data_IF_329029902390
#
_entry.id   IF_329029902390
#
_cell.length_a   1.000
_cell.length_b   1.000
_cell.length_c   1.000
_cell.angle_alpha   90.00
_cell.angle_beta   90.00
_cell.angle_gamma   90.00
#
_symmetry.space_group_name_H-M   'P 1'
#
loop_
_entity.id
_entity.type
_entity.pdbx_description
1 polymer ?
#
# COMPACT_ATOMS: atom_id res chain seq x y z
N UNK A 1 -0.36 -1.83 -4.10
CA UNK A 1 -0.59 -2.32 -5.96
C UNK A 1 1.06 -3.16 -6.06
N UNK A 2 1.18 -4.44 -5.54
CA UNK A 2 2.41 -4.79 -6.24
C UNK A 2 1.85 -5.03 -7.47
N UNK A 3 2.34 -5.31 -8.95
CA UNK A 3 2.32 -6.10 -10.07
C UNK A 3 3.35 -7.09 -10.31
N UNK A 4 2.58 -8.31 -10.39
CA UNK A 4 3.93 -9.69 -10.05
C UNK A 4 4.23 -10.34 -12.15
N UNK A 5 4.87 -10.17 -12.46
CA UNK A 5 5.52 -10.79 -13.67
C UNK A 5 6.13 -12.25 -13.40
N UNK A 6 5.42 -13.10 -13.93
CA UNK A 6 5.70 -14.06 -13.98
C UNK A 6 6.43 -14.96 -15.29
N UNK A 7 7.51 -15.77 -15.10
CA UNK A 7 7.81 -16.49 -16.04
C UNK A 7 8.23 -17.88 -15.59
N UNK A 8 8.13 -18.85 -16.75
CA UNK A 8 8.04 -20.46 -16.64
C UNK A 8 6.93 -20.86 -15.35
N UNK A 9 5.72 -20.22 -15.36
CA UNK A 9 4.48 -20.67 -14.68
C UNK A 9 3.74 -21.07 -16.24
N UNK A 10 2.96 -21.88 -16.62
CA UNK A 10 1.34 -21.84 -17.14
C UNK A 10 0.86 -20.86 -16.74
N UNK A 11 0.01 -19.85 -18.01
CA UNK A 11 -1.28 -19.59 -17.45
C UNK A 11 -2.17 -20.15 -16.79
N UNK A 12 -2.76 -21.32 -17.23
CA UNK A 12 -3.61 -21.65 -16.46
C UNK A 12 -3.29 -22.08 -15.03
N UNK A 13 -1.81 -22.56 -14.67
CA UNK A 13 -1.74 -22.69 -13.33
C UNK A 13 -1.40 -21.26 -12.39
N UNK A 14 -1.10 -19.88 -12.99
CA UNK A 14 -1.51 -18.80 -12.36
C UNK A 14 -2.51 -18.60 -12.49
N UNK A 15 -3.85 -18.69 -12.74
CA UNK A 15 -4.79 -19.29 -12.71
C UNK A 15 -5.91 -19.75 -11.79
N UNK A 16 -5.06 -20.81 -11.41
CA UNK A 16 -5.57 -21.51 -10.35
C UNK A 16 -5.36 -21.05 -9.01
N UNK A 17 -4.57 -20.33 -8.69
CA UNK A 17 -3.65 -19.59 -7.30
C UNK A 17 -3.90 -18.23 -7.60
N UNK A 18 -4.55 -17.67 -8.78
CA UNK A 18 -4.53 -16.22 -9.02
C UNK A 18 -5.94 -15.38 -8.06
N UNK A 19 -6.81 -16.16 -7.41
CA UNK A 19 -7.87 -15.71 -6.77
C UNK A 19 -7.39 -15.34 -5.09
N UNK A 20 -6.50 -16.69 -4.24
CA UNK A 20 -6.16 -16.87 -3.38
C UNK A 20 -4.86 -15.79 -3.02
N UNK A 21 -3.73 -16.01 -3.74
CA UNK A 21 -2.61 -15.05 -3.71
C UNK A 21 -2.46 -13.61 -4.06
N UNK A 22 -3.81 -13.41 -4.94
CA UNK A 22 -4.39 -12.30 -5.17
C UNK A 22 -5.17 -11.54 -3.81
N UNK A 23 -5.73 -11.53 -3.14
CA UNK A 23 -6.67 -11.61 -1.45
C UNK A 23 -5.60 -11.41 -0.31
N UNK A 24 -4.67 -12.19 0.08
CA UNK A 24 -3.59 -12.36 0.49
C UNK A 24 -2.60 -11.45 0.21
N UNK A 25 -1.90 -11.15 -1.31
CA UNK A 25 -0.97 -10.10 -1.35
C UNK A 25 -1.91 -8.79 -1.06
N UNK A 26 -3.14 -8.38 -1.57
CA UNK A 26 -3.85 -7.11 -1.52
C UNK A 26 -4.11 -7.38 0.04
N UNK A 27 -4.06 -8.01 1.07
CA UNK A 27 -3.68 -8.00 2.68
C UNK A 27 -2.86 -7.49 3.28
N UNK A 28 -1.54 -8.46 2.98
CA UNK A 28 -0.38 -7.79 3.17
C UNK A 28 0.08 -6.33 2.87
N UNK A 29 -0.24 -6.15 1.44
CA UNK A 29 0.27 -4.54 0.74
C UNK A 29 -0.94 -3.66 1.22
N UNK A 30 -1.64 -3.68 2.32
CA UNK A 30 -2.91 -2.83 2.41
C UNK A 30 -3.33 -2.20 1.45
N UNK A 31 -3.45 -2.96 0.36
CA UNK A 31 -4.40 -2.15 -0.74
C UNK A 31 -5.48 -2.77 -1.67
N UNK A 32 -5.85 -1.99 -2.46
CA UNK A 32 -7.44 -2.61 -2.42
C UNK A 32 -7.19 -4.28 -3.54
N UNK A 33 -8.19 -5.20 -3.82
CA UNK A 33 -7.55 -6.48 -4.64
C UNK A 33 -7.85 -6.27 -6.04
N UNK A 34 -8.07 -4.96 -6.56
CA UNK A 34 -8.02 -4.74 -7.37
C UNK A 34 -6.81 -4.02 -8.45
N UNK A 35 -5.98 -3.74 -7.11
CA UNK A 35 -4.63 -3.10 -7.40
C UNK A 35 -3.49 -4.36 -7.88
N UNK A 36 -4.04 -5.85 -7.72
CA UNK A 36 -2.86 -6.42 -7.68
C UNK A 36 -3.43 -7.10 -9.02
N UNK A 37 -1.89 -7.36 -9.58
CA UNK A 37 -2.27 -7.53 -11.21
C UNK A 37 -0.66 -9.45 -11.26
N UNK A 38 -1.32 -9.88 -12.17
CA UNK A 38 -0.66 -11.31 -12.47
C UNK A 38 -0.74 -11.28 -13.47
N UNK A 39 0.65 -10.79 -14.38
CA UNK A 39 0.81 -11.28 -15.68
C UNK A 39 2.04 -12.63 -16.03
N UNK A 40 1.50 -13.43 -17.09
CA UNK A 40 2.51 -14.52 -17.30
C UNK A 40 3.08 -13.96 -18.84
N UNK A 41 4.75 -13.64 -18.44
CA UNK A 41 5.51 -13.49 -19.49
C UNK A 41 5.87 -15.14 -20.23
N UNK A 42 5.28 -14.99 -21.82
CA UNK A 42 5.62 -15.81 -22.52
C UNK A 42 7.18 -15.51 -23.36
N UNK A 43 7.83 -16.65 -22.69
CA UNK A 43 9.52 -16.11 -22.89
C UNK A 43 9.79 -17.55 -23.78
N UNK A 44 11.09 -17.25 -24.39
CA UNK A 44 11.78 -18.67 -24.77
C UNK A 44 13.06 -18.81 -24.13
N UNK A 45 13.31 -19.59 -23.11
CA UNK A 45 14.60 -19.65 -22.40
C UNK A 45 15.79 -20.63 -23.27
N UNK A 46 16.59 -20.25 -23.75
CA UNK A 46 18.12 -20.52 -24.19
C UNK A 46 19.20 -20.87 -22.63
N UNK A 47 19.58 -21.96 -23.03
CA UNK A 47 20.31 -22.23 -21.75
C UNK A 47 21.62 -23.38 -22.72
N UNK A 48 22.42 -23.38 -22.70
CA UNK A 48 23.89 -23.87 -23.80
C UNK A 48 23.28 -24.00 -24.72
N UNK A 49 23.38 -23.22 -25.37
CA UNK A 49 22.65 -22.95 -26.79
C UNK A 49 21.83 -23.95 -27.23
N UNK A 50 20.60 -24.58 -26.55
CA UNK A 50 19.58 -25.13 -26.62
C UNK A 50 18.54 -24.73 -26.48
N UNK A 51 17.10 -24.40 -26.70
CA UNK A 51 16.01 -23.82 -26.60
C UNK A 51 15.48 -25.21 -25.35
N UNK A 52 15.30 -24.29 -23.88
CA UNK A 52 14.91 -24.99 -22.97
C UNK A 52 13.52 -24.39 -22.29
N UNK A 53 12.87 -24.83 -21.55
CA UNK A 53 11.65 -24.31 -20.44
C UNK A 53 12.47 -23.53 -19.55
N UNK A 54 11.27 -21.96 -19.85
CA UNK A 54 11.79 -20.96 -18.68
C UNK A 54 11.68 -21.91 -17.52
N UNK A 55 12.60 -21.18 -16.63
CA UNK A 55 12.48 -21.25 -15.04
C UNK A 55 11.93 -20.51 -14.30
N UNK A 56 11.12 -21.00 -13.36
CA UNK A 56 9.95 -20.25 -12.76
C UNK A 56 10.52 -18.96 -11.96
N UNK A 57 10.36 -17.83 -11.92
CA UNK A 57 10.34 -16.52 -11.89
C UNK A 57 10.04 -15.72 -11.55
N UNK A 58 9.64 -14.97 -10.39
CA UNK A 58 8.51 -14.18 -10.43
C UNK A 58 9.52 -12.50 -9.96
N UNK A 59 9.11 -11.56 -10.76
CA UNK A 59 8.99 -10.33 -10.25
C UNK A 59 8.03 -9.67 -9.30
N UNK A 60 8.21 -9.14 -8.30
CA UNK A 60 7.57 -8.38 -7.66
C UNK A 60 7.58 -6.70 -7.68
N UNK A 61 6.82 -5.85 -8.97
CA UNK A 61 7.03 -4.63 -8.50
C UNK A 61 5.99 -4.02 -7.89
N UNK A 62 6.31 -3.23 -6.80
CA UNK A 62 5.95 -2.39 -5.57
C UNK A 62 6.53 -1.54 -5.22
N UNK A 63 5.40 -0.56 -4.48
CA UNK A 63 5.76 0.30 -3.41
C UNK A 63 6.30 0.10 -2.48
N UNK A 64 7.50 0.71 -1.97
CA UNK A 64 8.25 0.19 -0.37
C UNK A 64 7.09 0.30 0.68
N UNK A 65 6.69 -0.93 1.43
CA UNK A 65 6.02 -1.26 2.69
C UNK A 65 7.21 -1.68 3.65
N UNK A 66 8.08 -2.02 3.75
CA UNK A 66 9.04 -2.35 4.61
C UNK A 66 9.77 -3.58 4.52
N UNK A 67 10.92 -4.07 5.12
CA UNK A 67 11.56 -5.42 4.68
C UNK A 67 10.57 -6.50 5.12
N UNK A 68 9.46 -6.88 6.38
CA UNK A 68 8.50 -7.63 6.73
C UNK A 68 7.72 -7.90 6.15
N UNK A 69 6.87 -6.73 5.15
CA UNK A 69 5.92 -6.95 4.47
C UNK A 69 6.58 -7.65 3.41
N UNK A 70 7.72 -7.01 2.71
CA UNK A 70 8.61 -8.21 1.64
C UNK A 70 8.69 -9.64 2.07
N UNK A 71 8.76 -10.00 2.99
CA UNK A 71 9.73 -11.26 3.13
C UNK A 71 8.34 -12.12 3.37
N UNK A 72 7.27 -11.70 3.99
CA UNK A 72 5.98 -11.68 4.08
C UNK A 72 5.47 -12.41 3.01
N UNK A 73 5.43 -10.95 1.67
CA UNK A 73 4.82 -11.51 0.28
C UNK A 73 5.80 -12.68 0.12
N UNK A 74 6.88 -12.41 -0.32
CA UNK A 74 7.68 -13.55 -0.70
C UNK A 74 7.57 -15.28 -0.58
N UNK A 75 7.08 -15.04 1.21
CA UNK A 75 6.73 -16.34 1.05
C UNK A 75 5.44 -16.64 0.70
N UNK A 76 4.30 -15.93 0.81
CA UNK A 76 2.76 -16.20 0.15
C UNK A 76 3.25 -16.64 -1.21
N UNK A 77 4.04 -16.02 -1.85
CA UNK A 77 4.10 -16.24 -2.88
C UNK A 77 4.76 -18.07 -3.72
N UNK A 78 5.84 -17.89 -3.04
CA UNK A 78 6.77 -19.25 -2.93
C UNK A 78 5.43 -20.50 -2.48
N UNK A 79 4.73 -20.72 -1.44
CA UNK A 79 3.54 -21.08 -1.20
C UNK A 79 2.75 -21.43 -1.82
N UNK A 80 2.14 -20.21 -2.83
CA UNK A 80 1.30 -20.67 -3.30
C UNK A 80 2.08 -21.21 -4.90
N UNK A 81 3.10 -21.48 -5.25
CA UNK A 81 3.85 -21.64 -6.47
C UNK A 81 4.19 -23.16 -5.71
N UNK A 82 4.70 -23.41 -4.83
CA UNK A 82 4.43 -24.77 -4.28
C UNK A 82 3.11 -25.84 -4.77
N UNK A 83 2.07 -24.81 -3.94
CA UNK A 83 0.99 -25.97 -4.28
C UNK A 83 0.24 -26.39 -5.84
N UNK A 84 1.42 -25.87 -6.40
CA UNK A 84 0.86 -26.24 -8.15
C UNK A 84 2.31 -27.18 -8.85
N UNK A 85 3.17 -27.84 -7.75
CA UNK A 85 3.61 -29.14 -7.57
C UNK A 85 4.99 -29.02 -8.27
N UNK A 86 5.27 -27.22 -8.31
CA UNK A 86 6.62 -26.89 -8.56
C UNK A 86 7.78 -26.55 -7.48
N UNK A 87 9.06 -27.24 -7.81
CA UNK A 87 9.54 -27.76 -7.02
C UNK A 87 11.18 -26.49 -6.51
N UNK A 88 11.18 -25.46 -7.37
CA UNK A 88 11.72 -24.20 -7.31
C UNK A 88 11.33 -22.96 -8.31
N UNK A 89 11.38 -21.87 -7.66
CA UNK A 89 11.06 -20.56 -7.67
C UNK A 89 11.94 -19.58 -7.24
N UNK A 90 12.18 -18.41 -7.92
CA UNK A 90 13.27 -17.60 -7.60
C UNK A 90 11.84 -16.44 -7.73
N UNK A 91 11.94 -15.34 -6.73
CA UNK A 91 11.06 -14.14 -6.27
C UNK A 91 11.87 -12.82 -5.91
N UNK A 92 11.86 -11.96 -6.86
CA UNK A 92 13.06 -10.65 -6.80
C UNK A 92 11.60 -9.54 -6.70
N UNK A 93 12.15 -8.73 -6.24
CA UNK A 93 11.34 -7.34 -5.95
C UNK A 93 11.83 -6.78 -6.43
N UNK A 94 11.44 -5.11 -7.00
CA UNK A 94 11.81 -3.92 -7.45
C UNK A 94 10.58 -3.00 -7.21
N UNK A 95 11.40 -2.04 -6.17
CA UNK A 95 10.79 -0.88 -5.60
C UNK A 95 10.36 0.08 -6.47
N UNK A 96 9.30 0.34 -6.50
CA UNK A 96 9.21 1.87 -7.45
C UNK A 96 9.10 3.16 -6.62
N UNK A 97 9.46 4.37 -7.16
CA UNK A 97 9.78 5.18 -6.49
C UNK A 97 8.67 6.16 -6.61
N UNK A 98 7.72 6.55 -5.67
CA UNK A 98 6.06 7.08 -5.59
C UNK A 98 6.59 8.07 -6.68
N UNK A 99 7.76 9.23 -6.18
CA UNK A 99 8.11 10.14 -7.49
C UNK A 99 7.84 9.53 -9.01
N UNK A 100 8.50 8.35 -9.22
CA UNK A 100 8.55 8.32 -10.50
C UNK A 100 7.47 6.93 -11.23
N UNK A 101 6.18 6.99 -10.46
CA UNK A 101 4.95 5.93 -10.70
C UNK A 101 3.73 6.82 -10.71
N UNK A 102 3.13 7.21 -11.88
CA UNK A 102 2.41 7.54 -12.65
C UNK A 102 0.73 6.75 -12.51
N UNK A 103 0.31 7.78 -12.26
CA UNK A 103 -1.39 6.94 -12.95
C UNK A 103 -2.47 8.11 -13.26
N UNK A 104 -2.54 7.85 -14.60
CA UNK A 104 -3.30 8.48 -15.36
C UNK A 104 -2.94 10.25 -15.26
N UNK A 105 -1.58 10.20 -15.92
CA UNK A 105 -0.11 11.26 -15.92
C UNK A 105 0.21 12.09 -14.39
N UNK A 106 -0.21 11.66 -13.55
CA UNK A 106 -0.51 12.26 -12.19
C UNK A 106 0.82 11.16 -11.01
N UNK A 107 2.07 11.89 -10.73
CA UNK A 107 2.64 10.94 -9.48
C UNK A 107 1.64 10.77 -9.10
N UNK A 108 2.62 9.36 -8.08
CA UNK A 108 2.21 9.06 -6.26
C UNK A 108 2.62 10.01 -5.28
N UNK A 109 3.18 10.91 -5.49
CA UNK A 109 3.44 12.42 -4.57
C UNK A 109 2.49 13.54 -4.82
N UNK A 110 2.13 13.56 -3.22
CA UNK A 110 1.14 15.18 -3.50
C UNK A 110 1.64 16.27 -4.39
N UNK A 111 1.15 17.47 -5.42
CA UNK A 111 1.69 17.81 -5.62
C UNK A 111 1.70 19.33 -5.00
N UNK A 112 2.87 19.99 -5.58
CA UNK A 112 2.81 21.33 -4.80
C UNK A 112 1.64 22.09 -4.58
N UNK A 113 0.83 21.87 -5.28
CA UNK A 113 -0.75 22.34 -4.79
C UNK A 113 -1.55 21.73 -4.26
N UNK A 114 -1.42 20.39 -3.90
CA UNK A 114 -2.13 19.55 -2.80
C UNK A 114 -1.30 19.51 -1.55
N UNK A 115 0.15 19.89 -1.39
CA UNK A 115 0.26 20.83 -0.54
C UNK A 115 0.13 21.56 0.26
N UNK A 116 0.05 23.03 -0.59
CA UNK A 116 -0.50 24.17 -0.33
C UNK A 116 -1.38 24.31 0.17
N UNK A 117 -2.93 23.57 -0.56
CA UNK A 117 -4.26 22.89 -0.17
C UNK A 117 -3.99 22.78 1.27
N UNK A 118 -3.43 21.46 1.50
CA UNK A 118 -3.30 20.97 2.76
C UNK A 118 -2.88 21.86 3.94
N UNK A 119 -2.08 22.32 3.70
CA UNK A 119 -1.43 23.47 4.42
C UNK A 119 -1.88 24.67 4.70
N UNK A 120 -3.27 25.42 4.25
CA UNK A 120 -4.22 26.18 4.52
C UNK A 120 -5.17 25.29 5.26
N UNK A 121 -5.72 24.29 4.66
CA UNK A 121 -6.75 23.84 5.75
C UNK A 121 -6.26 23.13 7.16
N UNK A 122 -5.11 22.56 7.10
CA UNK A 122 -4.33 22.64 8.80
C UNK A 122 -4.38 23.80 9.22
N UNK A 123 -3.81 25.03 8.71
CA UNK A 123 -3.88 26.29 9.73
C UNK A 123 -4.98 26.86 9.92
N UNK A 124 -6.19 26.52 8.94
CA UNK A 124 -7.67 27.09 9.57
C UNK A 124 -8.32 26.11 10.29
N UNK A 125 -7.97 24.73 10.63
CA UNK A 125 -8.26 23.90 12.10
C UNK A 125 -7.51 24.49 12.85
N UNK A 126 -6.38 24.96 12.77
CA UNK A 126 -5.61 24.95 13.81
C UNK A 126 -6.19 26.32 14.47
N UNK A 127 -6.85 27.28 13.65
CA UNK A 127 -7.52 28.43 14.09
C UNK A 127 -8.74 28.25 14.82
N UNK A 128 -9.22 27.90 14.15
CA UNK A 128 -10.76 26.65 14.35
C UNK A 128 -10.53 26.05 16.08
N UNK A 129 -9.77 25.38 16.06
CA UNK A 129 -9.18 24.50 17.63
C UNK A 129 -8.43 25.71 18.53
N UNK A 130 -7.99 26.50 18.10
CA UNK A 130 -7.46 27.87 19.17
C UNK A 130 -8.93 28.24 19.61
N UNK A 131 -9.68 28.75 18.70
CA UNK A 131 -11.01 29.51 18.79
C UNK A 131 -12.06 28.87 20.35
N UNK A 132 -12.14 27.22 19.55
CA UNK A 132 -12.83 26.48 20.70
C UNK A 132 -11.94 26.35 22.13
N UNK A 133 -11.13 26.20 22.06
CA UNK A 133 -10.15 26.20 23.15
C UNK A 133 -10.82 27.69 24.63
N UNK A 134 -10.53 29.16 23.26
CA UNK A 134 -11.01 29.89 24.21
C UNK A 134 -12.23 30.16 24.56
N UNK A 135 -13.30 29.57 23.39
CA UNK A 135 -14.43 29.81 24.18
C UNK A 135 -14.85 28.55 25.27
N UNK A 136 -14.15 27.45 25.24
CA UNK A 136 -14.43 26.99 26.32
C UNK A 136 -13.40 26.96 27.58
N UNK A 137 -12.74 27.81 27.92
CA UNK A 137 -11.88 28.34 28.53
C UNK A 137 -12.81 29.41 29.57
N UNK A 138 -13.16 30.17 28.36
CA UNK A 138 -14.02 31.44 29.27
C UNK A 138 -15.55 31.16 29.17
N UNK A 139 -15.94 29.92 29.22
CA UNK A 139 -17.25 29.09 29.21
C UNK A 139 -17.27 28.55 30.69
N UNK A 140 -16.19 27.83 31.15
CA UNK A 140 -15.72 27.21 32.33
C UNK A 140 -15.59 28.40 33.52
N UNK A 141 -14.80 29.80 33.28
CA UNK A 141 -14.58 30.48 34.57
C UNK A 141 -15.81 31.18 34.13
N UNK A 142 -16.89 31.50 33.42
CA UNK A 142 -18.08 32.20 33.55
C UNK A 142 -19.28 31.73 34.54
N UNK A 143 -18.75 30.25 34.35
CA UNK A 143 -19.65 29.02 35.21
C UNK A 143 -19.43 28.90 36.33
N UNK A 144 -18.01 29.24 36.60
CA UNK A 144 -17.44 28.98 37.85
C UNK A 144 -17.80 30.44 39.02
N UNK A 145 -17.67 31.56 37.92
CA UNK A 145 -17.74 32.73 38.63
C UNK A 145 -19.13 33.31 38.90
N UNK A 146 -20.31 32.33 38.22
CA UNK A 146 -21.61 33.02 38.61
C UNK A 146 -22.03 31.88 39.69
N UNK A 147 -21.36 30.46 40.62
CA UNK A 147 -21.96 29.80 40.97
C UNK A 147 -21.01 30.58 42.57
N UNK A 148 -20.06 30.66 42.49
CA UNK A 148 -19.03 31.99 43.44
C UNK A 148 -20.22 32.84 43.78
N UNK A 149 -20.94 34.06 42.97
CA UNK A 149 -21.84 34.92 43.31
C UNK A 149 -22.90 34.53 43.88
N UNK A 150 -23.28 33.37 43.65
CA UNK A 150 -24.70 32.74 44.39
C UNK A 150 -24.70 32.48 45.46
N UNK A 151 -23.07 31.80 46.00
CA UNK A 151 -22.87 31.11 47.12
C UNK A 151 -22.80 31.95 47.77
N UNK A 152 -22.11 32.97 47.60
CA UNK A 152 -22.15 34.49 48.83
C UNK A 152 -23.15 35.68 48.69
N UNK A 153 -24.51 35.08 48.09
CA UNK A 153 -25.78 35.79 48.45
C UNK A 153 -27.07 35.20 49.72
N UNK A 154 -26.80 33.86 50.13
CA UNK A 154 -27.19 32.61 51.12
C UNK A 154 -26.16 33.45 52.58
#
# INVERSE_FOLDING_TARGET
MPHLLIRGITPEQVRTISQSLGSQLATLFQCPADHIVLECLNTTAIFAGEVVSSFPFIEVNAFDRGKAVQDEAAMCIDSHVRSLGISEVEIAFRMYERSDYYADGKSFVPSSSDFQALQAENQRLKEELQKLRKSLQSSHIGSMSSRLRDALRE
#
